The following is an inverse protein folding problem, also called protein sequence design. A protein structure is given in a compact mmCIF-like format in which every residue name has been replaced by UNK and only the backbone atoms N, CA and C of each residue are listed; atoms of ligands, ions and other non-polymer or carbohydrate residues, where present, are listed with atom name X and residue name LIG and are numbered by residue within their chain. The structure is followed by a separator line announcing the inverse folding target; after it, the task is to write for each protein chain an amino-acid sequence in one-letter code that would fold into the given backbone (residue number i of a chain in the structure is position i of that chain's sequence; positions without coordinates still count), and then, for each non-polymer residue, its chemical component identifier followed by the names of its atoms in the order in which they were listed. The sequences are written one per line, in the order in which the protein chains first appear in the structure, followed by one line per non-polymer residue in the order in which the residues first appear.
data_IF_149649785323
#
_entry.id   IF_149649785323
#
_cell.length_a   1.000
_cell.length_b   1.000
_cell.length_c   1.000
_cell.angle_alpha   90.00
_cell.angle_beta   90.00
_cell.angle_gamma   90.00
#
_symmetry.space_group_name_H-M   'P 1'
#
loop_
_entity.id
_entity.type
_entity.pdbx_description
1 polymer ?
#
# COMPACT_ATOMS: atom_id res chain seq x y z
N UNK A 1 13.80 0.79 1.48
CA UNK A 1 12.65 0.10 0.10
C UNK A 1 11.75 -0.33 0.91
N UNK A 2 10.60 1.11 0.54
CA UNK A 2 9.49 0.72 0.23
C UNK A 2 9.18 -0.03 -0.28
N UNK A 3 8.25 -1.90 -0.05
CA UNK A 3 8.23 -2.75 -0.79
C UNK A 3 7.77 -2.28 -2.05
N UNK A 4 8.45 -2.26 -3.26
CA UNK A 4 7.73 -1.38 -4.69
C UNK A 4 7.71 -3.13 -5.05
N UNK A 5 7.52 -3.94 -4.55
CA UNK A 5 6.88 -5.53 -5.79
C UNK A 5 5.83 -5.28 -6.46
N UNK A 6 5.69 -4.29 -7.07
CA UNK A 6 4.25 -3.80 -7.91
C UNK A 6 4.49 -4.66 -9.38
N UNK A 7 4.91 -6.00 -9.54
CA UNK A 7 5.34 -6.47 -10.80
C UNK A 7 4.18 -6.78 -11.18
N UNK A 8 2.70 -7.20 -10.87
CA UNK A 8 1.18 -7.29 -11.02
C UNK A 8 0.83 -6.04 -10.97
N UNK A 9 0.95 -4.46 -10.61
CA UNK A 9 0.02 -3.48 -10.76
C UNK A 9 0.58 -2.94 -11.96
N UNK A 10 1.99 -2.64 -12.54
CA UNK A 10 2.49 -2.63 -13.95
C UNK A 10 1.85 -3.67 -14.48
N UNK A 11 1.76 -4.76 -14.55
CA UNK A 11 0.68 -5.35 -15.71
C UNK A 11 -0.68 -5.47 -15.46
N UNK A 12 -1.44 -4.85 -14.55
CA UNK A 12 -3.01 -4.97 -14.39
C UNK A 12 -3.22 -3.55 -15.26
N UNK A 13 -2.34 -2.77 -15.07
CA UNK A 13 -2.61 -1.15 -15.71
C UNK A 13 -2.36 -0.99 -16.81
N UNK A 14 -0.88 -1.49 -17.14
CA UNK A 14 -0.83 -1.76 -18.43
C UNK A 14 -1.86 -2.72 -19.19
N UNK A 15 -2.16 -3.51 -19.19
CA UNK A 15 -3.35 -4.53 -19.63
C UNK A 15 -4.38 -3.87 -19.48
N UNK A 16 -5.04 -2.99 -18.67
CA UNK A 16 -6.21 -1.88 -18.63
C UNK A 16 -6.56 -0.72 -20.02
N UNK A 17 -5.01 -0.43 -19.80
CA UNK A 17 -4.73 0.91 -21.23
C UNK A 17 -5.17 0.97 -22.33
N UNK A 18 -4.10 -0.41 -22.13
CA UNK A 18 -3.87 -1.30 -24.37
C UNK A 18 -5.39 -1.89 -24.27
N UNK A 19 -6.34 -2.33 -23.46
CA UNK A 19 -7.03 -3.39 -23.73
C UNK A 19 -8.48 -2.40 -24.58
N UNK A 20 -8.83 -2.35 -25.97
CA UNK A 20 -9.56 -1.99 -26.98
C UNK A 20 -11.25 -1.85 -26.24
N UNK A 21 -11.32 -2.97 -25.66
CA UNK A 21 -12.82 -3.04 -24.96
C UNK A 21 -13.19 -2.49 -23.59
N UNK A 22 -11.92 -1.91 -23.44
CA UNK A 22 -12.32 -0.82 -22.29
C UNK A 22 -12.48 0.99 -22.79
N UNK A 23 -13.32 1.70 -21.96
CA UNK A 23 -13.77 2.59 -22.02
C UNK A 23 -12.41 3.49 -22.14
N UNK A 24 -12.23 4.76 -22.91
CA UNK A 24 -11.18 5.82 -23.27
C UNK A 24 -11.29 6.43 -21.48
N UNK A 25 -11.96 6.99 -20.50
CA UNK A 25 -12.07 6.99 -19.49
C UNK A 25 -10.81 6.19 -18.61
N UNK A 26 -11.17 4.48 -18.86
CA UNK A 26 -10.77 3.56 -17.76
C UNK A 26 -9.02 3.12 -18.66
N UNK A 27 -9.36 3.56 -19.52
CA UNK A 27 -7.78 3.43 -20.22
C UNK A 27 -7.00 4.38 -19.79
N UNK A 28 -7.62 6.15 -19.56
CA UNK A 28 -6.80 6.77 -19.19
C UNK A 28 -6.44 7.21 -18.07
N UNK A 29 -7.35 6.53 -16.94
CA UNK A 29 -7.01 6.15 -15.57
C UNK A 29 -5.98 5.18 -15.17
N UNK A 30 -6.03 4.09 -16.02
CA UNK A 30 -4.76 3.25 -15.96
C UNK A 30 -3.59 3.65 -16.86
N UNK A 31 -3.69 4.69 -17.99
CA UNK A 31 -2.32 5.43 -18.03
C UNK A 31 -1.67 6.05 -17.41
N UNK A 32 -2.47 6.86 -16.50
CA UNK A 32 -2.22 8.11 -15.69
C UNK A 32 -1.43 6.58 -14.12
N UNK A 33 -2.02 5.97 -14.11
CA UNK A 33 -1.38 5.43 -12.65
C UNK A 33 -0.16 4.71 -13.25
N UNK A 34 -0.49 4.43 -14.79
CA UNK A 34 1.02 3.30 -14.85
C UNK A 34 2.06 4.83 -15.37
N UNK A 35 1.86 5.31 -15.37
CA UNK A 35 3.09 6.58 -15.30
C UNK A 35 3.48 7.00 -13.95
N UNK A 36 2.42 7.14 -12.72
CA UNK A 36 2.65 7.41 -11.17
C UNK A 36 3.67 6.60 -10.75
N UNK A 37 3.42 5.30 -11.14
CA UNK A 37 4.29 3.90 -10.69
C UNK A 37 5.25 3.84 -11.60
N UNK A 38 5.60 4.00 -12.52
CA UNK A 38 7.10 4.21 -13.04
C UNK A 38 7.74 5.48 -12.60
N UNK A 39 7.44 6.52 -12.55
CA UNK A 39 8.26 7.66 -11.80
C UNK A 39 8.65 7.11 -10.47
N UNK A 40 8.12 6.50 -9.71
CA UNK A 40 8.14 6.62 -8.07
C UNK A 40 8.90 5.30 -8.19
N UNK A 41 8.95 4.28 -9.13
CA UNK A 41 9.50 3.20 -9.17
C UNK A 41 11.52 3.73 -9.80
N UNK A 42 11.17 4.50 -10.56
CA UNK A 42 12.62 5.12 -11.13
C UNK A 42 12.97 5.74 -10.63
N UNK A 43 12.94 6.44 -9.18
CA UNK A 43 12.79 7.27 -7.68
C UNK A 43 13.90 8.62 -8.59
N UNK A 44 12.90 8.59 -9.87
CA UNK A 44 13.06 10.40 -10.63
C UNK A 44 12.49 11.42 -9.92
N UNK A 45 11.38 11.57 -10.25
CA UNK A 45 10.37 12.65 -9.54
C UNK A 45 9.10 11.92 -8.88
N UNK A 46 9.47 11.86 -7.73
CA UNK A 46 8.39 11.66 -6.69
C UNK A 46 7.06 13.04 -6.46
N UNK A 47 7.41 14.24 -6.75
CA UNK A 47 6.77 15.35 -6.95
C UNK A 47 5.52 14.70 -8.47
N UNK A 48 5.89 14.53 -9.14
CA UNK A 48 5.92 14.39 -10.59
C UNK A 48 4.90 12.96 -10.11
N UNK A 49 4.77 12.07 -9.39
CA UNK A 49 4.36 10.90 -9.13
C UNK A 49 3.58 11.04 -8.26
N UNK A 50 3.24 11.85 -7.34
CA UNK A 50 2.40 12.00 -6.17
C UNK A 50 0.88 12.87 -6.71
N UNK A 51 1.70 13.90 -7.94
CA UNK A 51 0.27 14.57 -8.75
C UNK A 51 -0.36 13.44 -9.40
N UNK A 52 0.75 12.36 -10.41
CA UNK A 52 -0.45 11.29 -11.23
C UNK A 52 -0.95 10.50 -10.39
N UNK A 53 -0.75 10.20 -9.36
CA UNK A 53 -1.39 9.18 -8.25
C UNK A 53 -2.46 9.93 -8.17
N UNK A 54 -2.29 11.21 -7.37
CA UNK A 54 -3.48 11.86 -7.20
C UNK A 54 -4.95 12.40 -8.15
N UNK A 55 -4.18 12.47 -9.49
CA UNK A 55 -5.19 12.79 -10.53
C UNK A 55 -5.76 11.39 -10.86
N UNK A 56 -4.66 10.18 -10.64
CA UNK A 56 -5.66 9.27 -10.97
C UNK A 56 -6.90 8.35 -9.39
N UNK A 57 -6.44 8.99 -8.88
CA UNK A 57 -7.25 8.75 -7.95
C UNK A 57 -9.04 9.20 -8.06
N UNK A 58 -8.84 11.03 -8.39
CA UNK A 58 -10.16 11.77 -9.44
C UNK A 58 -11.12 10.58 -10.11
N UNK A 59 -10.09 10.30 -10.76
CA UNK A 59 -10.65 9.34 -12.32
C UNK A 59 -11.52 8.32 -12.10
N UNK A 60 -10.78 7.05 -11.24
CA UNK A 60 -10.75 5.97 -10.36
C UNK A 60 -12.08 6.15 -9.43
N UNK A 61 -12.21 7.31 -8.63
CA UNK A 61 -13.50 7.93 -8.05
C UNK A 61 -14.51 7.72 -8.98
N UNK A 62 -14.63 8.64 -10.30
CA UNK A 62 -15.59 9.19 -10.93
C UNK A 62 -16.00 7.82 -12.03
N UNK A 63 -15.26 6.75 -12.21
CA UNK A 63 -15.50 5.49 -12.89
C UNK A 63 -16.02 4.74 -11.69
N UNK A 64 -16.44 5.21 -10.34
CA UNK A 64 -16.73 4.09 -9.25
C UNK A 64 -16.18 2.88 -9.20
N UNK A 65 -14.66 2.84 -9.23
CA UNK A 65 -13.61 1.64 -9.12
C UNK A 65 -12.81 1.75 -8.29
N UNK A 66 -13.30 1.06 -6.71
CA UNK A 66 -12.82 0.97 -5.41
C UNK A 66 -11.75 0.47 -5.37
N UNK A 67 -11.07 -0.60 -6.38
CA UNK A 67 -10.05 -0.73 -6.57
C UNK A 67 -8.59 -0.11 -7.04
N UNK A 68 -9.18 0.42 -8.33
CA UNK A 68 -8.39 1.34 -8.77
C UNK A 68 -7.87 3.25 -7.72
N UNK A 69 -8.78 3.67 -6.81
CA UNK A 69 -8.51 4.14 -5.71
C UNK A 69 -7.80 3.82 -4.46
N UNK A 70 -8.19 2.75 -4.35
CA UNK A 70 -6.73 2.41 -3.21
C UNK A 70 -5.90 2.02 -3.72
N UNK A 71 -5.62 1.22 -4.94
CA UNK A 71 -4.20 1.09 -5.45
C UNK A 71 -3.36 2.63 -6.16
N UNK A 72 -4.48 3.45 -6.27
CA UNK A 72 -3.79 5.15 -6.69
C UNK A 72 -3.48 5.90 -5.29
N UNK A 73 -4.49 5.70 -4.44
CA UNK A 73 -4.35 6.18 -3.14
C UNK A 73 -2.77 6.14 -2.49
N UNK A 74 -2.46 4.88 -2.40
CA UNK A 74 -1.27 4.21 -1.77
C UNK A 74 -0.10 4.03 -2.39
N UNK A 75 0.02 4.54 -4.09
CA UNK A 75 0.57 5.00 -4.77
C UNK A 75 1.39 6.20 -4.45
N UNK A 76 0.10 7.55 -4.15
CA UNK A 76 -0.01 8.75 -3.66
C UNK A 76 1.18 9.12 -2.36
N UNK A 77 0.37 8.38 -1.56
CA UNK A 77 1.05 8.18 0.04
C UNK A 77 2.52 8.06 0.27
N UNK A 78 2.35 7.01 -0.88
CA UNK A 78 3.84 6.62 -0.86
C UNK A 78 4.80 7.77 -1.60
N UNK A 79 4.37 8.58 -2.58
CA UNK A 79 5.17 9.04 -3.44
C UNK A 79 5.11 10.26 -2.58
N UNK A 80 4.51 10.91 -1.41
CA UNK A 80 4.09 11.79 -0.62
C UNK A 80 5.76 11.30 0.75
N UNK A 81 5.51 10.32 1.00
CA UNK A 81 6.90 9.91 1.55
C UNK A 81 8.40 9.36 1.27
N UNK A 82 8.41 9.37 -0.09
CA UNK A 82 9.66 9.78 -0.73
C UNK A 82 9.94 11.12 -0.77
N UNK A 83 9.21 12.09 -0.70
CA UNK A 83 9.35 13.41 -0.92
C UNK A 83 9.73 14.19 0.64
N UNK A 84 9.83 12.77 1.16
CA UNK A 84 9.82 13.18 2.91
C UNK A 84 8.89 14.16 3.17
N UNK A 85 7.56 13.92 3.11
CA UNK A 85 6.66 14.80 3.21
C UNK A 85 5.48 14.06 3.81
N UNK A 86 6.28 12.95 5.44
CA UNK A 86 5.55 11.68 5.74
C UNK A 86 4.46 12.60 6.71
N UNK A 87 4.50 14.11 7.28
CA UNK A 87 3.05 14.56 7.89
C UNK A 87 2.02 14.56 6.93
N UNK A 88 2.12 15.22 5.67
CA UNK A 88 1.55 15.25 4.37
C UNK A 88 0.29 13.73 3.65
N UNK A 89 1.51 12.93 4.15
CA UNK A 89 1.15 11.10 3.83
C UNK A 89 0.29 10.46 4.56
N UNK A 90 0.52 11.43 6.25
CA UNK A 90 -0.26 10.46 7.04
C UNK A 90 -1.60 11.03 7.20
N UNK A 91 -1.56 12.59 6.80
CA UNK A 91 -2.99 13.20 7.02
C UNK A 91 -3.99 12.80 5.65
N UNK A 92 -3.33 12.80 4.53
CA UNK A 92 -3.88 11.86 3.47
C UNK A 92 -4.40 10.51 3.60
N UNK A 93 -3.64 9.69 3.88
CA UNK A 93 -4.30 8.52 4.60
C UNK A 93 -5.02 8.21 6.07
N UNK A 94 -5.36 9.27 6.96
CA UNK A 94 -5.59 9.65 8.16
C UNK A 94 -7.30 10.03 7.38
N UNK A 95 -7.17 10.82 6.48
CA UNK A 95 -8.36 11.49 5.75
C UNK A 95 -9.21 10.69 4.74
N UNK A 96 -8.56 9.68 4.31
CA UNK A 96 -8.73 8.66 3.24
C UNK A 96 -9.68 7.47 4.23
N UNK A 97 -8.69 7.15 5.61
CA UNK A 97 -9.39 6.26 6.28
C UNK A 97 -10.77 6.61 6.63
N UNK A 98 -10.64 7.75 7.24
CA UNK A 98 -12.25 8.16 7.96
C UNK A 98 -13.63 8.00 6.34
N UNK A 99 -12.93 8.75 5.61
CA UNK A 99 -13.90 8.47 4.37
C UNK A 99 -14.26 6.77 4.03
N UNK A 100 -13.13 5.68 3.99
CA UNK A 100 -13.41 4.90 3.71
C UNK A 100 -14.17 4.12 5.09
N UNK A 101 -14.10 4.24 6.36
CA UNK A 101 -15.01 3.93 7.58
C UNK A 101 -16.34 4.63 7.01
N UNK A 102 -16.36 5.23 6.77
CA UNK A 102 -17.99 6.06 6.97
C UNK A 102 -18.95 5.61 5.77
N UNK A 103 -18.16 5.17 4.52
CA UNK A 103 -18.95 4.55 3.52
C UNK A 103 -18.62 3.03 3.47
N UNK A 104 -17.84 2.63 4.86
CA UNK A 104 -18.35 1.23 4.89
C UNK A 104 -16.74 0.17 3.37
N UNK A 105 -16.43 1.06 3.35
CA UNK A 105 -15.79 0.60 1.68
C UNK A 105 -14.12 -0.48 2.39
N UNK A 106 -14.37 -1.57 2.82
CA UNK A 106 -13.61 -2.61 3.80
C UNK A 106 -11.92 -2.64 2.98
N UNK A 107 -12.19 -2.36 1.92
CA UNK A 107 -10.83 -2.51 0.49
C UNK A 107 -9.92 -1.26 1.34
N UNK A 108 -10.70 -0.31 0.93
CA UNK A 108 -9.92 1.39 1.25
C UNK A 108 -9.32 1.15 2.39
N UNK A 109 -9.99 1.11 3.28
CA UNK A 109 -10.01 0.76 5.04
C UNK A 109 -8.67 -0.03 4.82
N UNK A 110 -8.25 -0.95 4.25
CA UNK A 110 -7.31 -1.72 4.52
C UNK A 110 -6.01 -1.27 4.09
N UNK A 111 -6.22 -0.86 2.85
CA UNK A 111 -5.66 -0.42 2.29
C UNK A 111 -4.65 1.04 2.58
N UNK A 112 -5.46 1.78 3.06
CA UNK A 112 -5.30 3.13 4.14
C UNK A 112 -4.53 2.67 5.21
N UNK A 113 -4.73 1.78 5.87
CA UNK A 113 -4.22 1.41 7.05
C UNK A 113 -3.31 0.70 6.90
N UNK A 114 -2.65 -0.08 5.68
CA UNK A 114 -1.54 -0.25 5.37
C UNK A 114 -0.27 0.46 4.84
N UNK A 115 -0.59 1.68 4.27
CA UNK A 115 -0.28 2.77 3.76
C UNK A 115 0.40 3.61 5.27
N UNK A 116 -0.38 3.74 6.45
CA UNK A 116 -0.17 4.74 7.55
C UNK A 116 0.73 3.50 8.26
N UNK A 117 0.55 2.39 8.09
CA UNK A 117 1.87 1.65 9.06
C UNK A 117 3.29 1.92 8.50
N UNK A 118 3.13 1.68 6.73
CA UNK A 118 4.30 1.75 6.06
C UNK A 118 4.82 3.09 6.41
N UNK A 119 4.34 4.57 6.22
CA UNK A 119 4.80 5.77 6.13
C UNK A 119 5.23 5.51 7.76
N UNK A 120 4.40 5.06 8.86
CA UNK A 120 5.06 5.42 10.39
C UNK A 120 5.86 4.92 10.64
N UNK A 121 6.60 3.70 9.93
CA UNK A 121 7.58 3.17 10.02
C UNK A 121 8.83 3.35 10.19
N UNK A 122 9.05 4.43 8.96
CA UNK A 122 10.20 4.95 8.54
C UNK A 122 10.83 6.40 9.56
N UNK A 123 12.00 6.16 10.30
CA UNK A 123 12.21 7.20 11.31
C UNK A 123 11.30 7.79 12.19
N UNK A 124 10.56 7.30 12.71
CA UNK A 124 9.69 7.70 14.02
C UNK A 124 10.08 7.20 15.25
N UNK A 125 9.21 8.17 16.45
CA UNK A 125 9.03 7.74 17.75
C UNK A 125 8.98 6.11 18.27
N UNK A 126 9.25 5.77 19.41
CA UNK A 126 8.28 5.06 19.46
C UNK A 126 6.83 4.50 19.96
N UNK A 127 6.40 5.53 20.24
CA UNK A 127 5.02 5.65 19.99
C UNK A 127 4.00 5.59 18.80
N UNK A 128 4.82 6.06 17.86
CA UNK A 128 4.62 5.69 16.49
C UNK A 128 4.67 4.28 15.86
N UNK A 129 5.18 3.60 16.20
CA UNK A 129 5.87 2.33 16.02
C UNK A 129 4.80 1.68 16.46
N UNK A 130 4.31 1.83 17.88
CA UNK A 130 3.12 0.45 18.43
C UNK A 130 1.94 1.01 17.48
N UNK A 131 1.21 1.87 17.10
CA UNK A 131 0.62 2.76 16.72
C UNK A 131 0.74 1.74 14.75
N UNK A 132 1.59 1.76 14.39
CA UNK A 132 2.21 1.65 12.86
C UNK A 132 1.88 -0.38 13.09
N UNK A 133 2.33 -1.01 14.24
CA UNK A 133 1.79 -2.05 14.81
C UNK A 133 0.52 -2.77 14.31
N UNK A 134 0.06 -1.68 14.86
CA UNK A 134 -1.71 -1.86 15.50
C UNK A 134 -2.40 -1.72 13.76
N UNK A 135 -2.13 -0.74 12.99
CA UNK A 135 -2.42 -0.18 11.86
C UNK A 135 -2.06 -1.58 10.65
N UNK A 136 -0.81 -2.45 10.75
CA UNK A 136 -0.11 -3.56 10.05
C UNK A 136 -1.17 -4.51 10.08
N UNK A 137 -1.61 -5.01 11.80
CA UNK A 137 -1.98 -5.87 11.48
C UNK A 137 -3.54 -6.03 11.51
N UNK A 138 -4.31 -5.24 11.77
CA UNK A 138 -5.69 -4.68 11.19
C UNK A 138 -5.68 -4.60 9.73
N UNK A 139 -4.63 -3.87 8.93
CA UNK A 139 -5.03 -4.39 7.67
C UNK A 139 -4.47 -5.69 7.20
N UNK A 140 -3.73 -6.82 8.01
CA UNK A 140 -3.45 -8.13 7.83
C UNK A 140 -5.18 -8.64 7.97
N UNK A 141 -5.37 -8.15 8.71
CA UNK A 141 -6.95 -9.26 9.42
C UNK A 141 -7.94 -8.78 8.27
N UNK A 142 -7.99 -7.16 7.78
CA UNK A 142 -8.98 -6.84 6.69
C UNK A 142 -9.02 -7.65 5.55
N UNK A 143 -7.91 -7.59 5.10
CA UNK A 143 -7.52 -8.42 3.44
C UNK A 143 -7.32 -9.87 4.07
N UNK A 144 -7.11 -10.35 4.91
CA UNK A 144 -7.70 -11.85 5.36
C UNK A 144 -9.13 -12.09 5.16
N UNK A 145 -9.98 -11.42 5.60
CA UNK A 145 -11.56 -11.05 5.87
C UNK A 145 -12.15 -10.97 4.02
N UNK A 146 -11.51 -10.18 3.05
CA UNK A 146 -11.39 -10.03 1.77
C UNK A 146 -11.04 -11.10 1.26
N UNK A 147 -10.45 -12.34 1.65
CA UNK A 147 -9.55 -13.46 0.34
C UNK A 147 -8.30 -12.72 -0.50
N UNK A 148 -7.74 -11.61 0.03
CA UNK A 148 -6.94 -10.96 -0.71
C UNK A 148 -5.38 -11.24 -0.30
N UNK A 149 -5.05 -12.58 -0.72
CA UNK A 149 -3.92 -13.33 -0.07
C UNK A 149 -2.89 -12.49 -0.25
N UNK A 150 -2.82 -12.08 -1.42
CA UNK A 150 -1.23 -11.42 -2.03
C UNK A 150 -1.55 -9.98 -0.56
N UNK A 151 -2.16 -9.09 -0.46
CA UNK A 151 -2.20 -7.90 0.41
C UNK A 151 -2.12 -8.39 2.11
N UNK A 152 -3.18 -9.15 2.30
CA UNK A 152 -2.32 -10.04 3.53
C UNK A 152 -0.98 -10.23 3.43
N UNK A 153 -0.39 -11.09 2.61
CA UNK A 153 1.23 -11.37 2.62
C UNK A 153 1.45 -9.92 3.01
N UNK A 154 1.36 -8.61 2.01
CA UNK A 154 2.21 -7.21 1.90
C UNK A 154 1.91 -6.68 3.46
N UNK A 155 0.70 -7.13 4.03
CA UNK A 155 0.76 -6.37 5.62
C UNK A 155 1.46 -7.32 6.59
N UNK A 156 1.58 -8.32 6.41
CA UNK A 156 2.59 -9.31 7.30
C UNK A 156 3.85 -8.58 7.09
N UNK A 157 4.41 -8.84 5.86
CA UNK A 157 5.46 -7.94 5.82
C UNK A 157 5.89 -6.63 6.39
N UNK A 158 4.58 -5.52 6.11
CA UNK A 158 4.72 -4.25 7.41
C UNK A 158 4.93 -4.75 8.62
N UNK A 159 3.78 -5.59 9.21
CA UNK A 159 3.72 -6.09 10.20
C UNK A 159 5.82 -6.52 11.26
N UNK A 160 6.50 -7.38 9.83
CA UNK A 160 7.89 -7.73 10.09
C UNK A 160 8.58 -7.00 10.45
N UNK A 161 8.20 -5.38 9.35
CA UNK A 161 9.14 -4.07 9.23
C UNK A 161 9.67 -3.68 10.26
N UNK A 162 7.92 -3.33 10.87
CA UNK A 162 7.61 -2.75 11.90
C UNK A 162 8.41 -3.44 13.98
N UNK A 163 8.19 -4.90 13.99
CA UNK A 163 9.26 -5.38 14.85
C UNK A 163 10.27 -5.50 14.15
N UNK A 164 10.79 -5.27 13.45
CA UNK A 164 12.24 -5.77 13.05
C UNK A 164 12.82 -3.97 13.66
N UNK A 165 12.25 -3.24 13.12
CA UNK A 165 12.94 -1.89 13.67
C UNK A 165 12.60 -1.18 15.36
N UNK A 166 11.28 -2.11 16.27
CA UNK A 166 11.16 -2.26 17.80
C UNK A 166 12.50 -2.70 18.37
N UNK A 167 12.52 -4.11 17.97
CA UNK A 167 13.79 -5.21 18.01
C UNK A 167 15.35 -4.79 17.98
N UNK A 168 15.55 -4.29 17.06
CA UNK A 168 16.82 -3.20 17.32
C UNK A 168 16.56 -2.35 17.77
N UNK A 169 16.23 -1.67 17.96
CA UNK A 169 16.21 0.04 19.22
C UNK A 169 16.14 -0.93 20.64
N UNK A 170 15.33 -2.00 20.80
CA UNK A 170 14.53 -2.20 22.07
C UNK A 170 15.59 -3.45 22.70
N UNK A 171 16.64 -3.90 22.36
CA UNK A 171 17.28 -5.13 21.79
C UNK A 171 16.03 -7.03 22.40
N UNK A 172 15.09 -6.20 22.45
CA UNK A 172 14.19 -7.26 22.89
C UNK A 172 13.55 -8.74 21.97
N UNK A 173 14.46 -9.62 22.20
CA UNK A 173 13.99 -11.07 21.35
C UNK A 173 12.55 -10.84 20.54
N UNK A 174 11.64 -10.93 21.90
CA UNK A 174 10.22 -11.04 21.38
C UNK A 174 9.84 -10.51 20.02
N UNK A 175 10.41 -9.25 19.77
CA UNK A 175 10.03 -8.49 18.55
C UNK A 175 10.35 -9.27 17.18
N UNK A 176 12.12 -9.67 17.52
CA UNK A 176 12.45 -10.65 16.34
C UNK A 176 11.47 -11.69 16.41
N UNK A 177 11.36 -12.80 17.18
CA UNK A 177 10.65 -13.73 17.17
C UNK A 177 9.27 -13.44 16.15
N UNK A 178 8.32 -12.21 16.63
CA UNK A 178 6.67 -12.15 16.00
C UNK A 178 7.56 -11.68 14.75
N UNK A 179 8.84 -10.90 14.02
CA UNK A 179 8.67 -10.78 12.49
C UNK A 179 9.39 -11.99 11.91
N UNK A 180 9.73 -12.46 12.92
CA UNK A 180 10.40 -13.77 11.70
C UNK A 180 9.18 -14.96 11.72
N UNK A 181 8.01 -15.28 12.52
CA UNK A 181 6.81 -15.18 12.14
C UNK A 181 6.13 -14.78 11.31
N UNK A 182 6.25 -13.30 10.84
CA UNK A 182 5.22 -13.09 10.29
C UNK A 182 5.91 -12.82 8.77
N UNK A 183 7.08 -12.94 8.49
CA UNK A 183 8.18 -13.27 7.50
C UNK A 183 7.66 -14.57 7.20
N UNK A 184 7.42 -15.82 7.72
CA UNK A 184 7.27 -17.13 6.94
C UNK A 184 5.70 -17.38 7.06
N UNK A 185 5.46 -16.56 7.11
CA UNK A 185 3.75 -16.51 7.11
C UNK A 185 3.68 -15.80 5.75
N UNK A 186 3.93 -14.73 5.18
CA UNK A 186 4.20 -14.16 4.25
C UNK A 186 4.80 -14.78 3.12
N UNK A 187 5.98 -15.57 3.37
CA UNK A 187 6.72 -16.07 2.28
C UNK A 187 5.92 -17.82 2.00
N UNK A 188 4.90 -18.26 3.17
CA UNK A 188 3.85 -19.42 2.78
C UNK A 188 3.26 -19.20 1.58
N UNK A 189 2.58 -17.86 1.67
CA UNK A 189 1.33 -17.07 1.23
C UNK A 189 1.82 -16.51 -0.07
N UNK A 190 3.10 -16.31 -0.26
CA UNK A 190 3.70 -15.46 -1.50
C UNK A 190 4.10 -17.33 -2.55
N UNK A 191 4.56 -18.21 -2.01
CA UNK A 191 4.90 -19.42 -2.30
C UNK A 191 3.84 -20.23 -2.99
N UNK A 192 2.70 -20.19 -2.30
CA UNK A 192 1.21 -20.36 -2.68
C UNK A 192 0.65 -19.97 -4.46
N UNK A 193 0.63 -18.56 -4.21
CA UNK A 193 0.67 -17.47 -5.51
C UNK A 193 1.35 -17.83 -6.42
N UNK A 194 2.60 -18.44 -6.32
CA UNK A 194 3.89 -18.55 -7.29
C UNK A 194 3.44 -20.21 -7.86
N UNK A 195 2.60 -20.88 -7.49
CA UNK A 195 2.54 -22.49 -7.65
C UNK A 195 0.98 -22.74 -8.44
N UNK A 196 0.47 -21.45 -8.43
CA UNK A 196 -0.88 -21.54 -8.95
C UNK A 196 -0.47 -20.54 -10.52
N UNK A 197 0.69 -20.90 -11.24
CA UNK A 197 0.51 -20.48 -12.63
C UNK A 197 0.96 -20.62 -13.60
#
# INVERSE_FOLDING_TARGET
MLSTSTDDLAVKYSALRDDPSQSPEVREAARIFAKAEFLLRAEDDPETASQKASEAVSLFRELQDPVGVADSLRLHICALAQQEERKEALRVGQEELAVAERSGNRLGRAAMLLSLAEVACYRCGSEKREQAFLWAEEARRVYAQLGDRKMEGHAMLAVASVCMQKGVKAHQRRDFLKATKALREALKQFRCLGSDR
#
